data_IF_149606007734
#
_entry.id   IF_149606007734
#
_cell.length_a   1.000
_cell.length_b   1.000
_cell.length_c   1.000
_cell.angle_alpha   90.00
_cell.angle_beta   90.00
_cell.angle_gamma   90.00
#
_symmetry.space_group_name_H-M   'P 1'
#
loop_
_entity.id
_entity.type
_entity.pdbx_description
1 polymer ?
#
# COMPACT_ATOMS: atom_id res chain seq x y z
N UNK A 1 -20.17 -29.17 44.53
CA UNK A 1 -20.34 -27.81 43.89
C UNK A 1 -19.13 -28.41 42.25
N UNK A 2 -20.20 -28.44 41.35
CA UNK A 2 -19.81 -28.57 40.03
C UNK A 2 -19.22 -27.17 39.57
N UNK A 3 -17.98 -27.23 38.95
CA UNK A 3 -17.15 -26.26 38.19
C UNK A 3 -17.91 -26.61 36.97
N UNK A 4 -18.91 -25.61 35.97
CA UNK A 4 -18.81 -25.54 35.02
C UNK A 4 -18.44 -24.55 34.53
N UNK A 5 -16.90 -25.00 33.51
CA UNK A 5 -16.08 -24.47 32.53
C UNK A 5 -17.28 -23.69 31.31
N UNK A 6 -17.08 -22.05 31.93
CA UNK A 6 -17.76 -21.25 30.51
C UNK A 6 -17.59 -21.93 29.03
N UNK A 7 -18.05 -21.88 27.93
CA UNK A 7 -17.51 -22.38 26.90
C UNK A 7 -16.45 -21.35 26.37
N UNK A 8 -15.45 -21.86 25.96
CA UNK A 8 -14.11 -20.61 24.97
C UNK A 8 -15.20 -20.17 24.27
N UNK A 9 -14.98 -18.61 23.96
CA UNK A 9 -15.28 -17.85 22.98
C UNK A 9 -14.77 -18.62 21.33
N UNK A 10 -15.41 -18.59 20.62
CA UNK A 10 -15.13 -18.57 19.07
C UNK A 10 -13.56 -18.00 19.08
N UNK A 11 -12.28 -18.55 18.36
CA UNK A 11 -11.16 -18.10 17.97
C UNK A 11 -11.61 -17.27 17.24
N UNK A 12 -11.65 -15.59 16.81
CA UNK A 12 -11.33 -14.59 16.25
C UNK A 12 -10.67 -14.48 15.19
N UNK A 13 -11.46 -14.82 13.98
CA UNK A 13 -10.62 -14.93 12.46
C UNK A 13 -9.64 -13.84 12.89
N UNK A 14 -8.48 -13.98 12.28
CA UNK A 14 -7.48 -12.40 12.17
C UNK A 14 -7.97 -12.26 11.08
N UNK A 15 -8.48 -10.49 11.25
CA UNK A 15 -8.21 -9.74 10.14
C UNK A 15 -7.54 -9.58 8.73
N UNK A 16 -7.58 -10.09 7.86
CA UNK A 16 -6.57 -10.20 6.91
C UNK A 16 -6.12 -8.28 6.55
N UNK A 17 -5.33 -7.52 6.67
CA UNK A 17 -5.04 -6.45 6.21
C UNK A 17 -4.43 -5.97 4.92
N UNK A 18 -4.55 -5.14 4.56
CA UNK A 18 -4.24 -4.88 2.90
C UNK A 18 -2.56 -4.91 3.01
N UNK A 19 -2.07 -4.77 1.72
CA UNK A 19 -0.83 -4.16 1.60
C UNK A 19 -0.40 -2.80 1.69
N UNK A 20 0.27 -2.45 2.69
CA UNK A 20 0.51 -0.94 2.73
C UNK A 20 1.07 -0.13 1.50
N UNK A 21 2.21 -0.79 0.39
CA UNK A 21 2.64 -0.67 -0.42
C UNK A 21 1.50 -0.55 -1.59
N UNK A 22 0.90 -1.31 -1.74
CA UNK A 22 -0.09 -1.21 -2.95
C UNK A 22 -1.15 -0.30 -2.46
N UNK A 23 -1.85 -0.15 -1.14
CA UNK A 23 -2.45 0.42 -0.81
C UNK A 23 -2.21 1.55 -1.13
N UNK A 24 -1.07 2.15 -1.14
CA UNK A 24 -0.35 3.64 -1.58
C UNK A 24 -0.73 3.89 -3.12
N UNK A 25 -0.31 2.63 -3.73
CA UNK A 25 -0.74 2.88 -5.11
C UNK A 25 -1.82 3.01 -5.88
N UNK A 26 -3.06 2.49 -5.07
CA UNK A 26 -4.56 2.80 -5.26
C UNK A 26 -4.80 3.85 -4.58
N UNK A 27 -4.30 4.61 -3.71
CA UNK A 27 -4.30 5.91 -3.85
C UNK A 27 -3.79 6.95 -4.71
N UNK A 28 -2.69 6.93 -4.98
CA UNK A 28 -2.11 7.76 -6.04
C UNK A 28 -3.55 7.58 -7.01
N UNK A 29 -3.69 6.42 -7.75
CA UNK A 29 -4.49 5.88 -9.26
C UNK A 29 -5.77 6.93 -8.70
N UNK A 30 -6.51 6.74 -7.65
CA UNK A 30 -7.80 7.78 -7.84
C UNK A 30 -7.80 9.11 -7.65
N UNK A 31 -6.35 9.35 -7.04
CA UNK A 31 -6.07 10.88 -6.87
C UNK A 31 -5.42 11.44 -8.99
N UNK A 32 -4.94 10.12 -9.42
CA UNK A 32 -4.52 10.51 -10.77
C UNK A 32 -6.01 10.45 -11.83
N UNK A 33 -6.88 10.17 -11.04
CA UNK A 33 -8.47 9.44 -11.85
C UNK A 33 -8.68 11.38 -11.87
N UNK A 34 -8.67 12.06 -11.37
CA UNK A 34 -8.91 13.41 -11.23
C UNK A 34 -8.35 13.80 -12.08
N UNK A 35 -6.86 14.00 -12.40
CA UNK A 35 -6.10 14.66 -13.62
C UNK A 35 -6.79 14.67 -15.10
N UNK A 36 -7.63 13.21 -14.97
CA UNK A 36 -7.78 12.54 -15.96
C UNK A 36 -9.28 13.10 -16.32
N UNK A 37 -10.30 13.75 -15.49
CA UNK A 37 -11.80 14.10 -15.72
C UNK A 37 -11.84 15.37 -16.44
N UNK A 38 -12.80 15.45 -17.34
CA UNK A 38 -12.93 16.67 -18.49
C UNK A 38 -13.42 17.78 -17.80
N UNK A 39 -14.44 17.49 -16.67
CA UNK A 39 -15.15 18.08 -15.63
C UNK A 39 -14.29 18.97 -14.29
N UNK A 40 -13.34 18.29 -14.62
CA UNK A 40 -12.28 19.06 -14.13
C UNK A 40 -11.40 20.49 -14.44
N UNK A 41 -11.31 21.98 -14.13
CA UNK A 41 -10.34 22.56 -14.86
C UNK A 41 -9.61 22.99 -15.32
N UNK A 42 -8.90 22.87 -16.11
CA UNK A 42 -7.27 22.29 -16.65
C UNK A 42 -6.20 22.50 -15.87
N UNK A 43 -6.10 23.76 -14.79
CA UNK A 43 -5.10 23.91 -14.31
C UNK A 43 -4.92 22.95 -12.49
N UNK A 44 -6.51 22.80 -12.50
CA UNK A 44 -6.78 21.80 -11.14
C UNK A 44 -6.19 20.25 -11.97
N UNK A 45 -6.38 19.70 -12.83
CA UNK A 45 -6.16 18.62 -13.46
C UNK A 45 -4.32 18.74 -13.57
N UNK A 46 -3.85 19.90 -13.91
CA UNK A 46 -2.31 19.91 -13.81
C UNK A 46 -1.58 19.93 -12.28
N UNK A 47 -2.75 20.42 -11.10
CA UNK A 47 -1.84 20.06 -9.93
C UNK A 47 -2.31 19.22 -8.71
N UNK A 48 -3.58 18.12 -9.85
CA UNK A 48 -3.39 16.72 -9.52
C UNK A 48 -2.36 15.88 -10.11
N UNK A 49 -2.00 16.09 -11.14
CA UNK A 49 -0.99 15.36 -11.99
C UNK A 49 0.50 15.76 -11.16
N UNK A 50 0.94 16.92 -10.87
CA UNK A 50 1.85 17.50 -10.49
C UNK A 50 2.19 17.24 -8.62
N UNK A 51 0.75 16.88 -8.04
CA UNK A 51 0.92 15.78 -6.55
C UNK A 51 0.89 14.43 -6.96
N UNK A 52 0.18 13.96 -8.03
CA UNK A 52 0.76 12.21 -8.12
C UNK A 52 2.38 12.39 -8.12
N UNK A 53 3.21 13.04 -9.50
CA UNK A 53 4.53 13.12 -9.70
C UNK A 53 5.25 12.98 -7.93
N UNK A 54 4.82 13.96 -7.36
CA UNK A 54 5.38 14.26 -6.00
C UNK A 54 5.50 12.88 -5.16
N UNK A 55 4.15 12.59 -5.14
CA UNK A 55 4.07 11.36 -4.28
C UNK A 55 4.79 10.35 -4.67
N UNK A 56 4.47 9.99 -6.57
CA UNK A 56 5.80 8.78 -6.92
C UNK A 56 6.64 9.00 -6.92
N UNK A 57 7.46 10.05 -6.69
CA UNK A 57 8.69 10.87 -6.66
C UNK A 57 9.05 9.62 -4.87
N UNK A 58 8.92 10.07 -3.81
CA UNK A 58 8.90 10.29 -2.44
C UNK A 58 8.61 8.48 -2.69
N UNK A 59 7.45 7.54 -3.07
CA UNK A 59 7.22 6.25 -3.37
C UNK A 59 8.69 5.40 -3.92
N UNK A 60 9.36 5.98 -4.59
CA UNK A 60 10.36 5.49 -5.60
C UNK A 60 11.69 5.43 -4.71
N UNK A 61 12.10 6.83 -4.08
CA UNK A 61 13.12 6.77 -2.89
C UNK A 61 13.06 6.06 -1.79
N UNK A 62 11.72 5.96 -1.53
CA UNK A 62 11.67 5.80 0.09
C UNK A 62 11.43 4.42 0.35
N UNK A 63 10.13 4.21 -0.87
CA UNK A 63 9.49 2.51 -0.42
C UNK A 63 10.37 2.12 -1.57
N UNK A 64 10.14 2.04 -2.56
CA UNK A 64 10.69 1.25 -3.67
C UNK A 64 11.98 0.77 -3.73
N UNK A 65 12.94 1.33 -2.95
CA UNK A 65 14.35 0.98 -2.76
C UNK A 65 14.98 -0.37 -2.53
N UNK A 66 14.62 -0.58 -0.78
CA UNK A 66 14.34 -1.55 -0.15
C UNK A 66 14.09 -2.96 -1.08
N UNK A 67 12.81 -3.01 -2.07
CA UNK A 67 12.14 -4.10 -2.42
C UNK A 67 13.60 -4.31 -3.87
N UNK A 68 13.90 -3.15 -4.61
CA UNK A 68 14.91 -3.05 -5.30
C UNK A 68 16.47 -3.87 -5.11
N UNK A 69 16.92 -3.16 -3.18
CA UNK A 69 18.10 -3.77 -2.79
C UNK A 69 17.87 -5.12 -2.81
N UNK A 70 16.63 -5.87 -2.11
CA UNK A 70 16.19 -7.42 -2.09
C UNK A 70 16.29 -7.93 -3.22
N UNK A 71 15.52 -7.46 -4.52
CA UNK A 71 15.97 -8.28 -5.75
C UNK A 71 17.52 -8.29 -6.57
N UNK A 72 18.05 -7.24 -6.14
CA UNK A 72 19.64 -7.12 -6.41
C UNK A 72 20.66 -7.99 -5.97
N UNK A 73 20.37 -7.78 -4.29
CA UNK A 73 21.04 -8.93 -3.90
C UNK A 73 20.20 -10.44 -3.16
N UNK A 74 19.32 -11.00 -4.33
CA UNK A 74 18.68 -12.08 -4.15
C UNK A 74 18.38 -12.70 -2.85
N UNK A 75 17.59 -11.17 -1.69
CA UNK A 75 16.86 -11.65 -0.27
C UNK A 75 16.09 -12.50 -0.41
N UNK A 76 16.44 -13.38 0.27
CA UNK A 76 15.17 -14.48 0.70
C UNK A 76 14.47 -14.45 2.00
N UNK A 77 15.29 -13.38 2.84
CA UNK A 77 14.77 -13.66 4.44
C UNK A 77 14.66 -12.29 4.49
N UNK A 78 13.70 -11.65 5.01
CA UNK A 78 13.71 -10.25 5.43
C UNK A 78 12.03 -9.17 5.29
N UNK A 79 11.72 -8.66 5.73
CA UNK A 79 11.22 -7.55 5.59
C UNK A 79 10.94 -7.44 4.28
N UNK A 80 11.41 -7.41 3.27
CA UNK A 80 11.93 -7.53 2.04
C UNK A 80 12.49 -8.54 1.29
N UNK A 81 11.47 -9.09 0.01
CA UNK A 81 12.31 -9.94 -0.51
C UNK A 81 12.10 -10.61 -1.71
N UNK A 82 12.65 -11.01 -2.85
CA UNK A 82 12.81 -11.38 -3.76
C UNK A 82 10.73 -11.33 -4.79
N UNK A 83 10.38 -12.10 -3.48
CA UNK A 83 8.80 -11.80 -4.00
C UNK A 83 7.77 -11.21 -3.39
N UNK A 84 8.69 -9.59 -2.82
CA UNK A 84 7.74 -8.63 -2.40
C UNK A 84 7.14 -7.96 -3.46
N UNK A 85 7.71 -8.36 -4.65
CA UNK A 85 7.20 -7.35 -5.94
C UNK A 85 6.58 -8.29 -6.87
#
# INVERSE_FOLDING_TARGET
>A
MSNAALPKPPAANPVQFLDRDHSILAFNERVLDWARRPDVPLLERLRYLCIVSSNLDEFFEVRAAPHLTATQTSEQKGLYTVESF
#
